data_IF_134228621827
#
_entry.id   IF_134228621827
#
_cell.length_a   1.000
_cell.length_b   1.000
_cell.length_c   1.000
_cell.angle_alpha   90.00
_cell.angle_beta   90.00
_cell.angle_gamma   90.00
#
_symmetry.space_group_name_H-M   'P 1'
#
loop_
_entity.id
_entity.type
_entity.pdbx_description
1 polymer ?
#
# COMPACT_ATOMS: atom_id res chain seq x y z
N UNK A 1 -21.92 6.40 11.80
CA UNK A 1 -20.73 6.33 12.53
C UNK A 1 -19.53 5.84 11.89
N UNK A 2 -18.10 7.36 11.12
CA UNK A 2 -17.64 6.97 9.94
C UNK A 2 -16.64 5.45 10.74
N UNK A 3 -16.61 4.61 9.76
CA UNK A 3 -15.59 3.68 9.60
C UNK A 3 -14.15 4.05 8.84
N UNK A 4 -12.57 3.53 9.59
CA UNK A 4 -11.58 4.33 9.16
C UNK A 4 -10.71 2.98 8.96
N UNK A 5 -9.90 2.77 7.77
CA UNK A 5 -8.89 1.80 7.50
C UNK A 5 -7.90 1.93 6.63
N UNK A 6 -6.61 1.71 7.03
CA UNK A 6 -5.60 2.10 6.59
C UNK A 6 -5.12 0.79 5.91
N UNK A 7 -5.21 0.87 4.66
CA UNK A 7 -5.17 -0.61 3.66
C UNK A 7 -3.82 -0.34 3.18
N UNK A 8 -2.96 -1.63 3.20
CA UNK A 8 -1.50 -1.59 2.77
C UNK A 8 -1.01 -2.68 1.97
N UNK A 9 -0.89 -2.75 0.59
CA UNK A 9 -0.58 -4.10 -0.09
C UNK A 9 -1.41 -4.50 -0.73
N UNK A 10 -0.90 -5.23 -1.54
CA UNK A 10 -2.00 -6.03 -2.69
C UNK A 10 -2.80 -7.53 -2.49
N UNK A 11 -3.04 -7.43 -0.83
CA UNK A 11 -3.65 -8.62 -0.08
C UNK A 11 -5.61 -7.67 -0.32
N UNK A 12 -6.24 -8.76 -0.44
CA UNK A 12 -7.71 -8.34 -0.28
C UNK A 12 -7.89 -7.72 0.96
N UNK A 13 -8.63 -6.78 1.38
CA UNK A 13 -9.16 -6.74 2.58
C UNK A 13 -10.64 -6.80 2.83
N UNK A 14 -11.19 -7.36 3.86
CA UNK A 14 -12.87 -6.91 4.09
C UNK A 14 -12.75 -5.53 4.94
N UNK A 15 -13.57 -5.23 4.15
CA UNK A 15 -13.62 -3.34 5.06
C UNK A 15 -15.64 -3.66 5.79
N UNK A 16 -15.91 -4.49 5.21
CA UNK A 16 -17.17 -5.05 5.94
C UNK A 16 -18.04 -6.33 5.87
N UNK A 17 -17.51 -7.08 7.25
CA UNK A 17 -18.57 -8.38 7.06
C UNK A 17 -19.82 -8.34 6.53
N UNK A 18 -20.16 -10.05 6.18
CA UNK A 18 -21.54 -10.04 5.54
C UNK A 18 -22.34 -9.64 6.89
N UNK A 19 -23.43 -9.15 6.78
CA UNK A 19 -24.38 -8.65 7.66
C UNK A 19 -24.49 -8.42 8.95
N UNK A 20 -23.44 -7.33 9.10
CA UNK A 20 -22.61 -6.41 9.58
C UNK A 20 -23.86 -4.99 10.41
N UNK A 21 -24.85 -4.91 9.50
CA UNK A 21 -26.13 -4.17 9.55
C UNK A 21 -25.77 -2.90 9.50
N UNK A 22 -24.62 -2.44 8.48
CA UNK A 22 -23.57 -1.13 8.49
C UNK A 22 -24.85 -0.64 7.06
N UNK A 23 -25.09 0.49 7.46
CA UNK A 23 -25.56 1.72 5.93
C UNK A 23 -24.11 2.26 5.48
N UNK A 24 -24.24 1.77 4.00
CA UNK A 24 -23.08 2.87 3.17
C UNK A 24 -23.39 3.82 2.32
N UNK A 25 -23.53 5.17 2.92
CA UNK A 25 -23.78 6.42 1.56
C UNK A 25 -22.74 7.02 1.38
N UNK A 26 -21.28 6.64 1.56
CA UNK A 26 -20.10 7.32 1.21
C UNK A 26 -19.15 6.18 1.31
N UNK A 27 -18.06 6.57 0.53
CA UNK A 27 -16.82 6.18 0.45
C UNK A 27 -15.69 6.69 0.22
N UNK A 28 -14.59 7.43 1.13
CA UNK A 28 -13.58 8.10 0.49
C UNK A 28 -12.40 7.10 0.77
N UNK A 29 -11.96 7.18 -0.71
CA UNK A 29 -10.26 6.79 -0.54
C UNK A 29 -9.25 6.91 -0.92
N UNK A 30 -8.37 7.72 -0.17
CA UNK A 30 -7.08 8.75 -0.22
C UNK A 30 -5.72 7.72 -0.54
N UNK A 31 -5.01 8.11 -1.77
CA UNK A 31 -3.49 7.45 -1.87
C UNK A 31 -2.96 8.90 -0.57
N UNK A 32 -2.10 7.41 0.54
CA UNK A 32 -1.19 8.30 1.16
C UNK A 32 0.29 7.76 0.38
N UNK A 33 0.56 6.87 -0.63
CA UNK A 33 2.06 6.63 -1.11
C UNK A 33 2.38 8.22 -1.60
N UNK A 34 3.83 8.00 -1.09
CA UNK A 34 4.70 9.42 -1.36
C UNK A 34 5.06 9.32 -2.78
N UNK A 35 5.42 8.77 -3.38
CA UNK A 35 5.78 8.26 -4.74
C UNK A 35 5.54 7.39 -5.93
N UNK A 36 3.95 7.07 -5.63
CA UNK A 36 3.45 5.96 -6.90
C UNK A 36 1.96 6.49 -6.68
N UNK A 37 1.81 6.48 -7.41
CA UNK A 37 -0.26 6.10 -8.10
C UNK A 37 -0.24 4.50 -7.98
N UNK A 38 -1.76 4.40 -6.98
CA UNK A 38 -1.95 2.50 -6.94
C UNK A 38 -3.58 1.91 -7.95
N UNK A 39 -3.76 1.53 -7.71
CA UNK A 39 -5.20 0.94 -8.59
C UNK A 39 -5.98 0.72 -7.51
N UNK A 40 -7.60 0.91 -7.39
CA UNK A 40 -8.25 0.39 -6.54
C UNK A 40 -9.62 -0.72 -7.10
N UNK A 41 -9.27 -1.76 -7.03
CA UNK A 41 -10.79 -2.73 -6.79
C UNK A 41 -11.63 -2.44 -5.82
N UNK A 42 -12.95 -1.90 -5.56
CA UNK A 42 -13.66 -2.23 -4.84
C UNK A 42 -15.09 -2.80 -4.92
N UNK A 43 -14.97 -3.88 -4.12
CA UNK A 43 -16.45 -4.42 -4.75
C UNK A 43 -17.13 -5.50 -3.39
N UNK A 44 -18.37 -5.69 -3.87
CA UNK A 44 -19.40 -6.63 -2.51
C UNK A 44 -18.94 -8.13 -3.08
N UNK A 45 -18.97 -8.50 -1.80
CA UNK A 45 -19.23 -10.34 -2.74
C UNK A 45 -19.85 -11.22 -1.63
N UNK A 46 -21.11 -11.28 -2.65
CA UNK A 46 -22.35 -12.19 -2.27
C UNK A 46 -21.90 -13.47 -2.28
N UNK A 47 -22.59 -13.89 -0.90
CA UNK A 47 -22.01 -15.56 -0.81
C UNK A 47 -22.58 -16.29 -1.88
N UNK A 48 -22.00 -17.74 -2.57
CA UNK A 48 -22.14 -18.08 -3.77
C UNK A 48 -22.77 -17.36 -5.13
N UNK A 49 -22.83 -16.16 -5.42
CA UNK A 49 -23.16 -15.65 -6.31
C UNK A 49 -21.85 -14.71 -7.13
N UNK A 50 -20.75 -14.56 -5.95
CA UNK A 50 -19.62 -13.90 -7.01
C UNK A 50 -19.05 -12.59 -6.41
N UNK A 51 -18.25 -11.67 -7.09
CA UNK A 51 -18.01 -10.18 -6.95
C UNK A 51 -19.01 -9.51 -7.66
N UNK A 52 -18.98 -8.32 -7.64
CA UNK A 52 -19.98 -7.07 -8.15
C UNK A 52 -18.67 -6.08 -7.90
N UNK A 53 -18.13 -5.38 -8.67
CA UNK A 53 -17.48 -4.55 -8.72
C UNK A 53 -18.03 -3.07 -8.62
N UNK A 54 -17.64 -2.50 -7.22
CA UNK A 54 -18.08 -0.60 -7.50
C UNK A 54 -17.38 -0.23 -8.08
N UNK A 55 -15.77 -0.66 -7.69
CA UNK A 55 -14.79 0.28 -8.69
C UNK A 55 -14.09 -0.91 -9.25
N UNK A 56 -13.34 -0.63 -10.30
CA UNK A 56 -12.37 -1.62 -11.00
C UNK A 56 -11.34 -1.07 -11.66
N UNK A 57 -10.38 -1.56 -11.35
CA UNK A 57 -8.96 -1.02 -11.50
C UNK A 57 -8.92 0.75 -11.79
N UNK A 58 -9.79 1.52 -10.68
CA UNK A 58 -9.31 2.51 -10.92
C UNK A 58 -8.40 3.09 -10.23
N UNK A 59 -7.22 3.76 -10.94
CA UNK A 59 -5.92 4.39 -10.44
C UNK A 59 -6.66 5.96 -9.68
N UNK A 60 -5.45 5.34 -8.76
CA UNK A 60 -5.56 6.89 -7.67
C UNK A 60 -4.50 7.33 -7.62
N UNK A 61 -4.04 8.57 -8.17
CA UNK A 61 -2.83 9.25 -8.18
C UNK A 61 -2.66 9.76 -6.38
N UNK A 62 -1.28 9.78 -6.32
CA UNK A 62 -0.29 10.26 -5.42
C UNK A 62 -1.05 11.49 -4.92
N UNK A 63 -1.37 11.41 -3.38
CA UNK A 63 -2.03 12.05 -2.04
C UNK A 63 -4.00 12.27 -2.82
N UNK A 64 -4.49 11.71 -3.98
CA UNK A 64 -5.45 12.14 -4.43
C UNK A 64 -6.76 11.42 -3.96
N UNK A 65 -7.78 11.84 -3.49
CA UNK A 65 -9.09 11.34 -2.40
C UNK A 65 -9.71 11.36 -3.85
N UNK A 66 -10.38 10.03 -3.92
CA UNK A 66 -11.39 9.36 -4.62
C UNK A 66 -12.88 9.80 -3.69
N UNK A 67 -13.95 10.42 -3.62
CA UNK A 67 -15.14 9.94 -3.01
C UNK A 67 -16.13 9.59 -3.60
N UNK A 68 -16.60 8.48 -3.48
CA UNK A 68 -17.80 7.67 -4.16
C UNK A 68 -18.68 7.69 -3.29
N UNK A 69 -19.55 8.81 -3.20
CA UNK A 69 -21.40 8.89 -2.74
C UNK A 69 -22.37 8.55 -3.25
N UNK A 70 -22.16 8.36 -5.28
CA UNK A 70 -23.73 7.87 -5.18
C UNK A 70 -23.56 6.32 -4.94
N UNK A 71 -23.93 6.13 -3.76
CA UNK A 71 -23.89 4.78 -2.66
C UNK A 71 -25.04 4.80 -2.04
N UNK A 72 -26.08 3.86 -1.73
CA UNK A 72 -26.49 3.59 -1.08
C UNK A 72 -27.04 2.34 -0.75
N UNK A 73 -26.44 1.51 0.13
CA UNK A 73 -26.51 -0.09 0.26
C UNK A 73 -26.28 -0.08 1.80
N UNK A 74 -27.26 -1.41 2.48
CA UNK A 74 -26.96 -2.19 3.61
C UNK A 74 -26.72 -3.28 3.65
N UNK A 75 -26.03 -3.88 4.15
CA UNK A 75 -25.89 -5.33 4.24
C UNK A 75 -26.31 -6.24 5.72
N UNK A 76 -27.49 -5.34 5.96
CA UNK A 76 -28.05 -5.83 7.31
C UNK A 76 -28.53 -7.47 6.70
N UNK A 77 -28.66 -7.78 5.57
CA UNK A 77 -29.61 -9.64 5.30
C UNK A 77 -28.23 -10.53 5.50
N UNK A 78 -27.34 -10.29 6.10
CA UNK A 78 -25.98 -11.22 5.63
C UNK A 78 -25.55 -12.09 4.43
N UNK A 79 -26.34 -10.89 2.99
CA UNK A 79 -26.39 -10.93 1.88
C UNK A 79 -24.77 -10.78 1.20
N UNK A 80 -24.12 -10.03 1.72
CA UNK A 80 -22.72 -9.88 1.06
C UNK A 80 -21.61 -8.75 2.49
N UNK A 81 -20.44 -8.91 1.96
CA UNK A 81 -19.23 -8.16 2.36
C UNK A 81 -18.75 -7.18 1.43
N UNK A 82 -18.06 -6.17 2.33
CA UNK A 82 -17.63 -4.99 0.95
C UNK A 82 -15.90 -5.66 1.48
N UNK A 83 -15.48 -5.52 -0.01
CA UNK A 83 -14.27 -5.47 0.22
C UNK A 83 -13.07 -5.05 -0.81
N UNK A 84 -11.74 -4.61 -0.36
CA UNK A 84 -10.82 -3.82 -1.31
C UNK A 84 -9.70 -4.38 -1.26
N UNK A 85 -9.47 -4.41 -2.68
CA UNK A 85 -7.85 -5.13 -2.61
C UNK A 85 -6.72 -3.53 -4.14
N UNK A 86 -5.82 -3.58 -3.65
CA UNK A 86 -4.82 -2.19 -4.30
C UNK A 86 -4.05 -2.98 -4.69
N UNK A 87 -3.28 -2.66 -6.39
CA UNK A 87 -2.39 -2.87 -6.94
C UNK A 87 -1.21 -1.93 -6.77
N UNK A 88 -0.06 -2.12 -6.44
CA UNK A 88 0.89 -1.78 -5.81
C UNK A 88 1.52 -1.06 -7.23
N UNK A 89 2.11 0.18 -7.11
CA UNK A 89 3.01 1.50 -7.79
C UNK A 89 4.03 0.64 -8.97
N UNK A 90 4.53 0.79 -9.86
CA UNK A 90 5.65 0.60 -10.59
C UNK A 90 6.92 0.94 -9.75
N UNK A 91 7.76 -0.21 -10.23
CA UNK A 91 9.02 -0.14 -9.61
C UNK A 91 9.85 1.50 -9.61
N UNK A 92 10.72 1.83 -9.19
CA UNK A 92 11.49 2.72 -9.80
C UNK A 92 12.58 2.62 -9.42
N UNK A 93 13.63 3.20 -10.00
CA UNK A 93 15.21 3.51 -9.26
C UNK A 93 15.27 4.43 -8.28
N UNK A 94 16.06 3.99 -7.24
CA UNK A 94 16.03 5.65 -6.07
C UNK A 94 17.28 6.37 -6.56
N UNK A 95 17.13 7.51 -6.05
CA UNK A 95 18.48 8.52 -6.20
C UNK A 95 19.62 7.76 -5.01
N UNK A 96 20.78 8.48 -5.33
CA UNK A 96 21.86 7.71 -4.29
C UNK A 96 22.52 6.33 -4.39
N UNK A 97 23.29 6.27 -3.77
CA UNK A 97 23.97 4.57 -3.82
C UNK A 97 23.70 4.10 -2.73
N UNK A 98 23.35 2.57 -2.38
CA UNK A 98 23.05 1.85 -0.88
C UNK A 98 24.39 1.08 -0.88
N UNK A 99 25.45 1.06 0.30
CA UNK A 99 25.34 -0.30 0.57
C UNK A 99 25.57 -0.58 1.90
N UNK A 100 24.90 -2.12 2.26
CA UNK A 100 24.76 -3.07 3.12
C UNK A 100 25.63 -4.03 3.68
N UNK A 101 25.59 -3.97 4.79
CA UNK A 101 26.45 -5.39 5.65
C UNK A 101 25.63 -6.33 5.36
N UNK A 102 25.89 -7.78 5.55
CA UNK A 102 25.52 -9.01 5.77
C UNK A 102 25.13 -8.78 7.46
N UNK A 103 24.04 -9.80 7.46
CA UNK A 103 23.32 -9.69 8.62
C UNK A 103 23.06 -8.72 9.63
N UNK A 104 23.22 -7.62 8.85
CA UNK A 104 22.49 -6.46 9.11
C UNK A 104 21.51 -6.13 8.94
N UNK A 105 20.66 -5.38 9.32
CA UNK A 105 18.78 -4.69 9.06
C UNK A 105 19.45 -3.13 8.40
N UNK A 106 20.45 -2.55 8.86
CA UNK A 106 20.47 -1.19 8.49
C UNK A 106 20.93 -0.62 7.05
N UNK A 107 20.60 0.46 6.48
CA UNK A 107 20.40 0.57 5.09
C UNK A 107 21.14 1.71 4.87
N UNK A 108 22.16 2.14 5.33
CA UNK A 108 22.90 3.21 4.96
C UNK A 108 23.18 3.59 3.71
N UNK A 109 22.90 4.53 3.15
CA UNK A 109 22.92 5.74 2.20
C UNK A 109 23.59 6.60 1.83
N UNK A 110 24.24 6.82 0.51
CA UNK A 110 25.06 7.56 -0.04
C UNK A 110 24.33 8.57 -0.86
N UNK A 111 23.89 9.95 -0.81
CA UNK A 111 23.04 11.07 -1.23
C UNK A 111 21.65 10.54 -1.68
N UNK A 112 21.40 9.50 -1.07
CA UNK A 112 19.83 9.08 -1.17
C UNK A 112 18.49 10.31 -0.57
N UNK A 113 17.18 9.95 -0.88
CA UNK A 113 16.36 10.86 -0.81
C UNK A 113 15.37 10.04 0.00
N UNK A 114 15.90 8.83 1.03
CA UNK A 114 14.78 7.82 1.49
C UNK A 114 13.57 8.61 2.46
N UNK A 115 13.64 9.96 2.65
CA UNK A 115 12.27 10.66 3.54
C UNK A 115 11.38 11.14 2.25
N UNK A 116 12.05 11.23 1.42
CA UNK A 116 10.62 11.96 0.06
C UNK A 116 10.40 10.11 -1.18
N UNK A 117 11.78 9.27 -1.44
CA UNK A 117 11.46 8.24 -2.26
C UNK A 117 10.73 7.11 -1.40
N UNK A 118 10.73 6.91 0.20
CA UNK A 118 10.04 5.85 0.58
C UNK A 118 9.01 5.78 1.80
N UNK A 119 8.49 4.92 1.82
CA UNK A 119 7.46 4.62 2.92
C UNK A 119 7.90 3.57 3.57
N UNK A 120 7.47 3.24 5.05
CA UNK A 120 7.29 2.45 5.70
C UNK A 120 6.78 1.02 5.06
N UNK A 121 7.16 -0.14 4.78
CA UNK A 121 6.61 -1.45 4.07
C UNK A 121 6.70 -0.96 2.15
N UNK A 122 7.52 -0.19 1.55
CA UNK A 122 7.82 -0.57 0.45
C UNK A 122 9.12 -1.39 0.83
N UNK A 123 9.21 -1.80 -0.66
CA UNK A 123 10.14 -2.81 -0.65
C UNK A 123 11.55 -2.27 -1.36
N UNK A 124 12.75 -2.70 -0.86
CA UNK A 124 13.69 -2.05 -1.67
C UNK A 124 14.63 -3.27 -2.22
N UNK A 125 15.37 -2.89 -3.53
CA UNK A 125 16.18 -3.86 -4.05
C UNK A 125 17.36 -3.22 -4.06
N UNK A 126 18.60 -4.13 -3.22
CA UNK A 126 19.90 -3.75 -3.62
C UNK A 126 20.53 -4.72 -4.45
N UNK A 127 21.36 -4.64 -4.73
CA UNK A 127 22.17 -5.81 -5.60
C UNK A 127 21.48 -6.82 -6.20
N UNK A 128 20.28 -7.18 -6.56
CA UNK A 128 19.39 -8.49 -6.19
C UNK A 128 18.56 -8.47 -5.28
N UNK A 129 18.75 -8.43 -3.80
CA UNK A 129 18.15 -9.12 -2.72
C UNK A 129 17.30 -8.02 -2.38
N UNK A 130 15.87 -8.51 -2.00
CA UNK A 130 14.87 -7.53 -1.87
C UNK A 130 14.09 -7.83 -0.49
N UNK A 131 14.11 -6.46 0.46
CA UNK A 131 14.13 -6.03 1.84
C UNK A 131 12.60 -4.79 2.01
N UNK A 132 12.09 -5.58 2.89
CA UNK A 132 11.02 -4.32 3.16
C UNK A 132 11.42 -3.58 4.26
N UNK A 133 11.11 -2.19 4.17
CA UNK A 133 11.46 -0.84 5.18
C UNK A 133 10.51 -1.22 6.13
N UNK A 134 11.41 -1.13 7.09
CA UNK A 134 10.55 -1.08 8.86
C UNK A 134 10.70 0.24 9.52
N UNK A 135 11.41 0.56 8.96
CA UNK A 135 11.75 2.87 9.71
C UNK A 135 12.63 3.28 8.77
N UNK A 136 12.58 4.55 8.58
CA UNK A 136 13.24 5.65 7.56
C UNK A 136 13.56 6.79 8.96
N UNK A 137 14.26 7.37 9.48
CA UNK A 137 14.95 8.26 10.33
C UNK A 137 15.52 9.31 9.65
N UNK A 138 16.37 9.44 8.40
CA UNK A 138 16.79 10.09 7.65
C UNK A 138 16.93 9.98 6.07
N UNK A 139 17.42 10.82 5.03
CA UNK A 139 17.35 10.67 3.91
C UNK A 139 18.65 9.99 3.80
N UNK A 140 19.54 9.51 4.32
CA UNK A 140 20.14 8.45 4.35
C UNK A 140 20.57 7.24 5.26
N UNK A 141 19.57 7.16 6.37
CA UNK A 141 19.14 6.46 7.18
C UNK A 141 18.02 5.82 7.36
N UNK A 142 17.63 4.23 7.07
CA UNK A 142 16.85 3.21 6.96
C UNK A 142 17.14 1.87 7.43
N UNK A 143 15.77 1.06 8.05
CA UNK A 143 16.06 0.04 8.69
C UNK A 143 14.88 -0.98 7.99
N UNK A 144 15.32 -2.15 7.29
CA UNK A 144 14.55 -3.33 7.05
C UNK A 144 14.30 -4.58 8.15
N UNK A 145 12.85 -4.61 7.79
CA UNK A 145 12.35 -5.74 8.66
C UNK A 145 13.18 -7.01 8.76
N UNK A 146 14.17 -7.85 7.71
CA UNK A 146 15.00 -8.80 7.91
C UNK A 146 16.61 -8.33 7.31
N UNK A 147 17.14 -8.78 8.43
CA UNK A 147 18.97 -8.90 7.90
C UNK A 147 19.36 -9.14 6.20
N UNK A 148 20.32 -8.46 5.92
CA UNK A 148 20.85 -8.74 4.28
C UNK A 148 21.32 -10.06 4.84
N UNK A 149 21.40 -10.97 3.40
CA UNK A 149 21.91 -12.51 3.40
C UNK A 149 23.61 -12.46 3.11
N UNK A 150 24.17 -10.94 2.64
CA UNK A 150 25.14 -10.64 2.43
C UNK A 150 25.73 -9.36 2.45
N UNK A 151 26.81 -9.39 1.91
CA UNK A 151 27.49 -7.67 1.90
C UNK A 151 27.33 -7.42 0.50
N UNK A 152 26.65 -6.38 0.42
CA UNK A 152 26.11 -5.71 -1.14
C UNK A 152 26.72 -4.39 -1.44
N UNK A 153 27.94 -4.62 -1.46
CA UNK A 153 28.65 -2.87 -1.95
C UNK A 153 28.18 -1.96 -3.09
N UNK A 154 27.86 -1.04 -2.43
CA UNK A 154 28.00 0.31 -3.84
C UNK A 154 26.90 -0.16 -4.71
N UNK A 155 25.83 -0.48 -4.54
CA UNK A 155 24.59 -0.61 -5.21
C UNK A 155 24.10 1.23 -5.94
N UNK A 156 24.63 1.72 -7.01
CA UNK A 156 24.59 3.12 -7.51
C UNK A 156 22.73 2.70 -8.42
N UNK A 157 22.46 2.02 -8.37
CA UNK A 157 20.74 1.97 -8.96
C UNK A 157 20.12 1.48 -8.16
N UNK A 158 19.52 1.34 -6.76
CA UNK A 158 19.09 0.35 -6.07
C UNK A 158 17.48 0.67 -6.41
N UNK A 159 16.32 -0.34 -6.25
CA UNK A 159 15.44 -0.33 -7.04
C UNK A 159 14.43 -0.15 -5.91
N UNK A 160 13.06 0.71 -5.92
CA UNK A 160 12.16 0.49 -4.88
C UNK A 160 10.71 0.29 -5.93
N UNK A 161 10.21 -0.87 -4.80
CA UNK A 161 9.05 -1.35 -5.11
C UNK A 161 8.05 -0.88 -4.18
N UNK A 162 7.14 0.25 -4.91
CA UNK A 162 6.35 1.01 -3.83
C UNK A 162 5.41 -0.08 -3.32
N UNK A 163 4.79 -0.02 -2.09
CA UNK A 163 3.68 -0.77 -1.66
C UNK A 163 2.41 0.36 -1.47
N UNK A 164 1.06 -0.04 -2.08
CA UNK A 164 0.14 0.87 -2.15
C UNK A 164 -0.48 0.88 -0.86
N UNK A 165 -1.01 2.11 -0.50
CA UNK A 165 -1.52 2.41 1.01
C UNK A 165 -2.26 3.58 0.76
N UNK A 166 -3.45 2.75 1.19
CA UNK A 166 -4.73 4.03 0.67
C UNK A 166 -5.33 4.29 2.67
N UNK A 167 -5.98 5.38 2.60
CA UNK A 167 -6.64 5.01 3.82
C UNK A 167 -8.25 5.56 3.14
N UNK A 168 -8.99 4.87 3.56
CA UNK A 168 -10.80 4.24 3.62
C UNK A 168 -11.40 4.93 4.79
N UNK A 169 -12.44 5.88 4.43
CA UNK A 169 -13.20 6.09 5.01
C UNK A 169 -14.24 5.57 4.87
N UNK A 170 -15.51 5.12 5.82
CA UNK A 170 -17.18 4.65 5.49
C UNK A 170 -17.98 5.25 5.87
N UNK A 171 -18.83 5.95 5.48
CA UNK A 171 -20.02 6.98 5.80
C UNK A 171 -21.80 6.19 5.78
#
# INVERSE_FOLDING_TARGET
MATHFNISGELTQELLAAGSNVSVNKISLTNTQKVSKCKVDLYIEKKLTGKFYLLKGVELPIGATLVYDDINFSNAANEFGLYIKLTDGATFTMTGSIDVTGTNTNVPGTNTLYTSELSVGDEIVVSGETRTISSITGNTTAVVSAAWGSDLANDTSPDCNPTALVDVIIN
#
